data_IF_179800860505
#
_entry.id   IF_179800860505
#
_cell.length_a   1.000
_cell.length_b   1.000
_cell.length_c   1.000
_cell.angle_alpha   90.00
_cell.angle_beta   90.00
_cell.angle_gamma   90.00
#
_symmetry.space_group_name_H-M   'P 1'
#
loop_
_entity.id
_entity.type
_entity.pdbx_description
1 polymer ?
#
# COMPACT_ATOMS: atom_id res chain seq x y z
N UNK A 1 -31.45 -38.56 -15.66
CA UNK A 1 -30.56 -38.72 -14.64
C UNK A 1 -29.92 -39.74 -14.68
N UNK A 2 -28.23 -40.22 -14.97
CA UNK A 2 -28.50 -41.76 -14.81
C UNK A 2 -28.24 -41.84 -13.47
N UNK A 3 -29.10 -43.44 -13.16
CA UNK A 3 -28.91 -44.04 -11.96
C UNK A 3 -27.95 -44.70 -11.79
N UNK A 4 -27.11 -44.58 -10.84
CA UNK A 4 -26.23 -45.06 -10.29
C UNK A 4 -26.78 -45.89 -9.49
N UNK A 5 -26.45 -47.42 -9.85
CA UNK A 5 -27.00 -48.66 -8.60
C UNK A 5 -25.75 -48.88 -8.04
N UNK A 6 -25.31 -47.71 -7.12
CA UNK A 6 -24.46 -48.28 -6.06
C UNK A 6 -24.51 -49.42 -5.01
N UNK A 7 -24.01 -50.46 -5.58
CA UNK A 7 -24.28 -51.15 -4.27
C UNK A 7 -23.94 -50.66 -2.52
N UNK A 8 -24.42 -51.48 -1.59
CA UNK A 8 -24.20 -51.11 -0.27
C UNK A 8 -22.75 -50.81 0.32
N UNK A 9 -22.51 -51.35 -0.15
CA UNK A 9 -20.53 -51.36 0.46
C UNK A 9 -20.06 -50.28 -0.20
N UNK A 10 -20.48 -49.29 -1.70
CA UNK A 10 -19.98 -48.69 -2.38
C UNK A 10 -20.34 -46.88 -2.16
N UNK A 11 -21.14 -46.84 -1.42
CA UNK A 11 -22.21 -46.22 -1.11
C UNK A 11 -20.93 -44.89 0.47
N UNK A 12 -20.43 -45.27 1.07
CA UNK A 12 -19.31 -44.84 2.16
C UNK A 12 -17.91 -44.32 1.20
N UNK A 13 -17.46 -44.82 0.22
CA UNK A 13 -17.09 -44.42 -0.73
C UNK A 13 -16.59 -43.66 -1.63
N UNK A 14 -18.63 -43.90 -2.17
CA UNK A 14 -18.68 -42.51 -2.81
C UNK A 14 -18.61 -41.41 -2.48
N UNK A 15 -19.71 -41.65 -0.29
CA UNK A 15 -19.23 -39.91 0.13
C UNK A 15 -17.62 -39.57 0.68
N UNK A 16 -17.15 -40.41 1.11
CA UNK A 16 -15.79 -40.27 0.89
C UNK A 16 -14.85 -39.12 -0.10
N UNK A 17 -15.60 -39.57 -1.51
CA UNK A 17 -15.04 -39.21 -2.45
C UNK A 17 -15.54 -37.61 -3.21
N UNK A 18 -16.92 -37.83 -2.90
CA UNK A 18 -17.68 -36.74 -2.58
C UNK A 18 -16.94 -35.28 -1.63
N UNK A 19 -16.86 -35.78 -0.32
CA UNK A 19 -16.06 -35.09 0.68
C UNK A 19 -15.04 -34.58 0.25
N UNK A 20 -14.49 -35.57 -0.17
CA UNK A 20 -12.96 -35.23 -0.82
C UNK A 20 -12.66 -34.15 -2.25
N UNK A 21 -14.05 -34.37 -2.74
CA UNK A 21 -14.26 -33.28 -3.76
C UNK A 21 -14.61 -31.76 -3.47
N UNK A 22 -14.99 -32.13 -2.55
CA UNK A 22 -15.20 -30.48 -2.08
C UNK A 22 -14.73 -29.59 -1.37
N UNK A 23 -13.72 -30.85 -0.62
CA UNK A 23 -12.39 -30.20 0.00
C UNK A 23 -11.73 -29.27 -0.78
N UNK A 24 -11.01 -30.29 -1.85
CA UNK A 24 -10.46 -29.91 -2.76
C UNK A 24 -10.60 -28.76 -3.59
N UNK A 25 -12.06 -28.49 -4.47
CA UNK A 25 -12.67 -26.97 -4.81
C UNK A 25 -12.70 -26.39 -3.97
N UNK A 26 -13.20 -26.34 -2.83
CA UNK A 26 -13.06 -25.37 -1.68
C UNK A 26 -11.79 -24.68 -1.61
N UNK A 27 -11.11 -25.65 -1.31
CA UNK A 27 -9.40 -25.00 -1.10
C UNK A 27 -8.65 -24.51 -2.11
N UNK A 28 -8.98 -24.57 -3.50
CA UNK A 28 -8.68 -24.37 -4.48
C UNK A 28 -9.51 -22.96 -4.79
N UNK A 29 -10.69 -22.85 -4.58
CA UNK A 29 -11.11 -21.54 -4.77
C UNK A 29 -10.72 -20.60 -3.59
N UNK A 30 -10.51 -21.14 -2.30
CA UNK A 30 -10.25 -20.36 -1.32
C UNK A 30 -8.44 -19.27 -1.56
N UNK A 31 -7.75 -20.27 -2.36
CA UNK A 31 -6.41 -20.02 -2.47
C UNK A 31 -6.39 -19.18 -3.93
N UNK A 32 -7.61 -19.79 -5.00
CA UNK A 32 -7.40 -18.35 -5.92
C UNK A 32 -8.57 -17.61 -5.55
N UNK A 33 -9.63 -17.12 -4.75
CA UNK A 33 -9.72 -15.71 -4.34
C UNK A 33 -8.73 -15.09 -3.48
N UNK A 34 -7.83 -15.62 -2.67
CA UNK A 34 -6.97 -14.88 -2.32
C UNK A 34 -6.11 -14.32 -3.15
N UNK A 35 -5.78 -14.97 -4.14
CA UNK A 35 -5.00 -13.96 -5.09
C UNK A 35 -5.75 -12.88 -5.87
N UNK A 36 -7.23 -13.31 -6.12
CA UNK A 36 -7.73 -12.29 -6.72
C UNK A 36 -8.68 -11.22 -6.35
N UNK A 37 -8.24 -11.15 -4.74
CA UNK A 37 -8.10 -10.04 -3.98
C UNK A 37 -6.99 -9.15 -4.20
N UNK A 38 -7.18 -8.25 -5.21
CA UNK A 38 -6.32 -7.19 -5.29
C UNK A 38 -5.82 -6.53 -3.86
N UNK A 39 -4.49 -6.90 -3.58
CA UNK A 39 -3.83 -6.59 -2.37
C UNK A 39 -3.31 -5.61 -2.81
N UNK A 40 -2.70 -4.34 -2.60
CA UNK A 40 -2.03 -3.24 -2.75
C UNK A 40 -0.69 -3.85 -2.94
N UNK A 41 0.28 -3.19 -3.75
CA UNK A 41 1.46 -3.73 -4.28
C UNK A 41 2.11 -3.50 -3.09
N UNK A 42 3.07 -4.36 -2.27
CA UNK A 42 3.95 -3.77 -1.46
C UNK A 42 4.28 -2.43 -1.62
N UNK A 43 4.92 -1.58 -1.07
CA UNK A 43 5.38 -0.45 -0.78
C UNK A 43 7.15 -0.57 -1.69
N UNK A 44 7.55 0.11 -2.78
CA UNK A 44 8.69 -0.35 -2.59
C UNK A 44 10.06 -0.27 -2.15
N UNK A 45 10.04 0.29 -1.20
CA UNK A 45 10.81 0.36 0.20
C UNK A 45 9.97 0.83 1.07
N UNK A 46 10.30 0.11 2.87
CA UNK A 46 10.20 0.67 3.66
C UNK A 46 11.26 1.46 4.44
N UNK A 47 12.21 1.42 4.13
CA UNK A 47 13.28 2.07 5.15
C UNK A 47 13.69 3.35 4.22
N UNK A 48 14.32 4.34 4.68
CA UNK A 48 14.78 5.47 4.39
C UNK A 48 16.51 4.96 4.04
N UNK A 49 17.02 3.60 4.44
CA UNK A 49 18.13 3.13 3.88
C UNK A 49 17.87 2.71 2.84
N UNK A 50 16.99 1.83 2.60
CA UNK A 50 16.60 0.93 1.10
C UNK A 50 16.57 1.97 0.11
N UNK A 51 15.57 3.52 0.28
CA UNK A 51 15.78 4.39 -0.59
C UNK A 51 16.75 4.71 -1.26
N UNK A 52 17.75 5.33 -0.40
CA UNK A 52 19.39 5.51 -0.70
C UNK A 52 20.13 4.71 -1.37
N UNK A 53 19.91 3.47 -1.41
CA UNK A 53 20.44 2.72 -1.82
C UNK A 53 19.95 2.39 -3.18
N UNK A 54 18.65 2.55 -3.86
CA UNK A 54 18.21 2.51 -5.08
C UNK A 54 18.37 3.44 -5.63
N UNK A 55 18.99 3.37 -6.82
CA UNK A 55 19.43 4.26 -8.14
C UNK A 55 17.99 5.24 -8.78
N UNK A 56 16.73 4.34 -8.66
CA UNK A 56 15.60 4.42 -9.43
C UNK A 56 14.74 5.31 -8.87
N UNK A 57 14.88 5.66 -7.60
CA UNK A 57 14.13 6.46 -7.17
C UNK A 57 14.62 8.18 -6.52
N UNK A 58 14.08 9.28 -6.91
CA UNK A 58 14.45 10.66 -6.95
C UNK A 58 13.61 10.70 -5.00
N UNK A 59 14.16 11.94 -4.82
CA UNK A 59 13.74 12.17 -3.76
C UNK A 59 13.38 14.03 -3.46
N UNK A 60 12.91 14.15 -3.09
CA UNK A 60 12.67 15.64 -2.89
C UNK A 60 11.99 16.35 -0.92
N UNK A 61 12.24 17.37 -0.68
CA UNK A 61 11.72 17.99 0.38
C UNK A 61 11.13 19.36 -0.58
N UNK A 62 10.60 19.96 0.67
CA UNK A 62 10.30 21.60 0.75
C UNK A 62 11.19 22.29 0.98
N UNK A 63 11.16 23.75 0.05
CA UNK A 63 12.53 24.58 0.36
C UNK A 63 12.02 25.17 1.47
N UNK A 64 13.56 25.23 2.50
CA UNK A 64 13.61 26.18 3.10
C UNK A 64 13.13 25.16 4.66
N UNK A 65 12.70 23.95 4.41
CA UNK A 65 12.20 23.25 5.77
C UNK A 65 12.77 22.89 7.03
N UNK A 66 12.92 22.98 8.10
CA UNK A 66 13.05 22.27 8.95
C UNK A 66 14.02 21.31 9.01
N UNK A 67 13.36 19.98 8.29
CA UNK A 67 13.96 18.89 7.53
C UNK A 67 15.43 18.84 6.98
N UNK A 68 15.47 19.92 5.88
CA UNK A 68 16.77 20.39 5.28
C UNK A 68 17.92 20.66 6.47
N UNK A 69 17.35 21.11 7.38
CA UNK A 69 17.97 21.79 8.58
C UNK A 69 18.87 20.58 9.65
N UNK A 70 17.98 19.66 9.81
CA UNK A 70 18.28 18.69 10.80
C UNK A 70 19.21 17.58 9.37
N UNK A 71 18.74 17.31 8.55
CA UNK A 71 19.18 16.21 7.32
C UNK A 71 20.71 17.13 7.42
N UNK A 72 21.17 17.68 7.38
CA UNK A 72 22.17 18.55 7.11
C UNK A 72 23.20 18.53 8.74
N UNK A 73 22.64 18.77 9.85
CA UNK A 73 23.34 18.76 11.37
C UNK A 73 23.40 17.10 11.66
N UNK A 74 22.24 16.19 10.99
CA UNK A 74 22.70 15.10 11.44
C UNK A 74 23.90 14.64 11.06
N UNK A 75 24.66 13.34 12.30
CA UNK A 75 25.24 12.82 12.26
C UNK A 75 25.39 10.66 12.08
N UNK A 76 23.91 11.08 11.56
CA UNK A 76 23.65 9.51 10.89
C UNK A 76 24.32 9.48 9.49
N UNK A 77 24.99 8.62 9.08
CA UNK A 77 25.23 7.86 7.69
C UNK A 77 24.14 8.42 6.51
N UNK A 78 22.92 7.71 7.35
CA UNK A 78 21.98 7.38 6.25
C UNK A 78 21.24 8.83 5.70
N UNK A 79 20.67 10.07 6.65
CA UNK A 79 20.35 10.99 6.68
C UNK A 79 21.46 12.15 5.80
N UNK A 80 22.97 11.47 6.33
CA UNK A 80 23.75 12.40 5.35
C UNK A 80 23.92 11.98 4.22
N UNK A 81 23.47 10.71 3.62
CA UNK A 81 23.24 10.01 2.45
C UNK A 81 22.37 11.04 1.93
N UNK A 82 21.05 11.06 2.44
CA UNK A 82 20.24 11.65 1.53
C UNK A 82 19.92 12.79 1.39
N UNK A 83 20.71 13.76 2.02
CA UNK A 83 20.85 15.21 2.07
C UNK A 83 21.86 15.46 0.66
N UNK A 84 23.04 14.64 0.69
CA UNK A 84 24.19 14.29 -0.51
C UNK A 84 23.46 13.94 -1.74
N UNK A 85 22.71 13.15 -2.06
CA UNK A 85 21.44 12.64 -2.72
C UNK A 85 20.56 13.87 -2.92
N UNK A 86 19.88 14.21 -2.01
CA UNK A 86 18.89 15.47 -1.84
C UNK A 86 19.55 16.80 -2.75
N UNK A 87 20.98 17.16 -1.96
CA UNK A 87 21.99 18.21 -2.90
C UNK A 87 22.66 18.05 -4.43
N UNK A 88 22.24 16.75 -4.79
CA UNK A 88 22.96 16.39 -5.87
C UNK A 88 21.85 16.15 -7.13
N UNK A 89 20.30 16.03 -6.66
CA UNK A 89 19.29 16.22 -7.41
C UNK A 89 18.86 17.55 -7.62
N UNK A 90 19.11 18.25 -6.53
CA UNK A 90 18.98 19.92 -6.64
C UNK A 90 19.58 20.87 -7.81
N UNK A 91 20.68 20.14 -8.15
CA UNK A 91 21.65 20.26 -9.45
C UNK A 91 20.81 20.29 -10.59
N UNK A 92 20.04 18.98 -10.29
CA UNK A 92 19.68 18.98 -11.75
C UNK A 92 18.28 19.19 -12.02
N UNK A 93 16.99 19.47 -11.08
CA UNK A 93 16.26 20.12 -11.33
C UNK A 93 15.91 20.71 -9.88
N UNK A 94 15.71 22.12 -9.90
CA UNK A 94 15.49 23.11 -9.28
C UNK A 94 14.06 22.98 -8.07
N UNK A 95 13.19 21.92 -8.89
CA UNK A 95 11.67 22.06 -8.30
C UNK A 95 11.58 20.64 -7.31
N UNK A 96 12.81 20.09 -7.35
CA UNK A 96 13.10 18.98 -6.19
C UNK A 96 13.29 20.00 -4.56
N UNK A 97 13.62 21.15 -4.60
CA UNK A 97 13.67 22.15 -3.30
C UNK A 97 12.23 23.08 -3.71
N UNK A 98 11.44 22.79 -3.91
CA UNK A 98 10.66 24.03 -4.26
C UNK A 98 9.66 24.59 -3.47
N UNK A 99 9.66 25.67 -3.25
CA UNK A 99 8.50 26.36 -1.74
C UNK A 99 7.34 25.51 -1.92
N UNK A 100 6.79 25.67 -2.99
CA UNK A 100 5.16 24.99 -3.12
C UNK A 100 5.20 23.48 -2.66
N UNK A 101 4.08 23.16 -2.11
CA UNK A 101 3.59 21.84 -1.67
C UNK A 101 3.32 21.08 -2.70
N UNK A 102 2.25 21.83 -3.75
CA UNK A 102 1.59 21.29 -4.69
C UNK A 102 2.72 20.97 -5.36
N UNK A 103 4.01 21.18 -5.93
CA UNK A 103 4.97 20.66 -7.06
C UNK A 103 5.22 19.51 -6.90
N UNK A 104 5.61 19.15 -5.79
CA UNK A 104 5.84 17.89 -4.75
C UNK A 104 5.20 17.25 -5.15
N UNK A 105 3.97 17.43 -4.70
CA UNK A 105 2.72 15.88 -4.66
C UNK A 105 2.58 15.70 -6.06
N UNK A 106 2.74 16.73 -7.32
CA UNK A 106 2.62 16.44 -8.83
C UNK A 106 3.54 15.42 -8.92
N UNK A 107 4.62 15.57 -7.97
CA UNK A 107 5.89 14.89 -8.68
C UNK A 107 5.80 13.50 -8.27
N UNK A 108 5.06 13.35 -7.17
CA UNK A 108 4.95 12.32 -6.17
C UNK A 108 3.64 10.96 -6.69
N UNK A 109 2.63 11.90 -7.38
CA UNK A 109 2.08 11.47 -8.17
C UNK A 109 2.21 10.84 -9.87
N UNK A 110 3.31 11.44 -9.95
CA UNK A 110 3.99 11.30 -11.38
C UNK A 110 4.31 9.83 -11.19
N UNK A 111 5.02 9.21 -9.85
CA UNK A 111 5.73 7.63 -9.55
C UNK A 111 7.48 8.43 -9.84
N UNK A 112 7.99 7.33 -9.41
CA UNK A 112 8.98 6.97 -8.82
C UNK A 112 9.90 8.31 -8.14
N UNK A 113 9.20 9.03 -7.73
CA UNK A 113 9.58 10.19 -6.59
C UNK A 113 9.11 10.18 -5.67
N UNK A 114 10.06 10.20 -3.86
CA UNK A 114 9.69 10.23 -2.67
C UNK A 114 9.72 11.52 -2.26
N UNK A 115 8.54 11.77 -1.70
CA UNK A 115 8.55 13.03 -0.76
C UNK A 115 8.98 13.17 0.61
N UNK A 116 9.94 13.86 1.53
CA UNK A 116 10.40 14.21 2.33
C UNK A 116 9.99 15.00 3.05
N UNK A 117 8.85 15.04 3.99
CA UNK A 117 7.94 16.21 5.04
C UNK A 117 7.51 16.35 5.92
N UNK A 118 6.92 17.09 6.73
CA UNK A 118 6.86 16.75 7.97
C UNK A 118 5.15 15.73 7.96
N UNK A 119 5.24 14.75 9.09
CA UNK A 119 4.45 13.69 9.10
C UNK A 119 2.87 14.07 8.87
N UNK A 120 2.54 15.59 9.22
CA UNK A 120 0.89 15.16 8.77
C UNK A 120 0.56 16.17 7.83
N UNK A 121 1.98 16.35 7.04
CA UNK A 121 1.68 16.75 5.67
C UNK A 121 0.98 15.75 4.93
N UNK A 122 2.06 14.34 5.27
CA UNK A 122 2.26 13.26 4.55
C UNK A 122 0.71 12.46 5.00
N UNK A 123 0.63 12.56 6.21
CA UNK A 123 -0.68 11.53 6.35
C UNK A 123 -1.84 12.62 5.71
N UNK A 124 -1.97 13.41 5.47
CA UNK A 124 -2.87 14.43 4.73
C UNK A 124 -2.72 13.76 3.30
N UNK A 125 -1.71 13.74 2.40
CA UNK A 125 -1.86 13.20 1.41
C UNK A 125 -1.78 12.33 1.02
N UNK A 126 -2.07 10.95 2.08
CA UNK A 126 -2.07 9.72 2.05
C UNK A 126 -3.72 9.65 2.41
N UNK A 127 -4.31 10.98 3.12
CA UNK A 127 -5.75 10.45 3.44
C UNK A 127 -6.20 11.31 2.28
N UNK A 128 -6.14 11.85 1.27
CA UNK A 128 -7.08 12.47 0.02
C UNK A 128 -6.68 11.44 -1.00
N UNK A 129 -5.29 10.72 -1.49
CA UNK A 129 -4.77 10.39 -3.02
C UNK A 129 -4.52 8.83 -2.07
N UNK A 130 -5.09 7.79 -2.31
CA UNK A 130 -4.70 6.23 -2.08
C UNK A 130 -3.72 5.81 -3.07
N UNK A 131 -3.09 7.04 -4.04
CA UNK A 131 -2.40 6.07 -4.62
C UNK A 131 -0.96 6.87 -3.86
N UNK A 132 -0.99 7.54 -3.16
CA UNK A 132 0.46 7.86 -2.17
C UNK A 132 0.24 7.11 -1.28
N UNK A 133 1.66 6.34 -0.79
CA UNK A 133 1.50 6.08 0.22
C UNK A 133 2.73 6.33 1.90
N UNK A 134 1.99 6.28 2.32
CA UNK A 134 2.59 7.21 3.78
C UNK A 134 3.32 5.92 4.19
N UNK A 135 4.91 6.39 4.54
CA UNK A 135 5.89 5.05 5.27
C UNK A 135 6.02 5.08 6.66
N UNK A 136 6.27 4.08 7.06
CA UNK A 136 6.23 4.09 8.75
C UNK A 136 7.92 5.25 9.22
N UNK A 137 8.90 4.52 8.72
CA UNK A 137 10.06 5.14 8.79
C UNK A 137 9.83 6.47 8.75
N UNK A 138 10.12 7.34 10.34
CA UNK A 138 10.61 8.51 10.34
C UNK A 138 11.80 9.52 10.85
N UNK A 139 12.20 10.52 10.67
CA UNK A 139 13.46 11.21 10.70
C UNK A 139 12.99 11.23 11.84
N UNK A 140 14.42 11.40 12.76
CA UNK A 140 14.36 11.63 14.26
C UNK A 140 14.13 13.55 13.84
N UNK A 141 13.16 14.16 15.06
CA UNK A 141 13.32 15.52 15.11
C UNK A 141 12.46 16.12 14.59
N UNK A 142 11.32 15.75 13.47
CA UNK A 142 10.21 16.13 13.30
C UNK A 142 9.20 15.97 13.90
N UNK A 143 9.17 14.85 14.77
CA UNK A 143 8.01 14.22 15.36
C UNK A 143 6.69 15.31 16.44
N UNK A 144 7.66 16.49 16.73
CA UNK A 144 6.94 17.09 17.42
C UNK A 144 6.30 18.59 17.26
N UNK A 145 5.16 19.47 17.22
CA UNK A 145 4.81 20.52 17.33
C UNK A 145 4.91 20.94 18.73
N UNK A 146 5.69 21.64 18.69
CA UNK A 146 5.79 22.83 20.07
C UNK A 146 5.38 24.77 19.95
N UNK A 147 4.24 24.77 21.04
CA UNK A 147 4.03 25.69 20.97
C UNK A 147 5.14 26.82 21.92
N UNK A 148 5.14 27.91 20.70
CA UNK A 148 6.66 29.15 21.31
C UNK A 148 5.88 30.37 22.06
N UNK A 149 6.48 30.55 22.92
CA UNK A 149 5.76 32.06 23.50
C UNK A 149 7.08 32.78 24.06
N UNK A 150 6.98 34.30 23.86
CA UNK A 150 7.74 35.43 24.35
C UNK A 150 8.93 34.65 25.99
N UNK A 151 10.13 35.38 25.67
CA UNK A 151 10.71 34.81 26.50
C UNK A 151 10.34 35.36 27.66
N UNK A 152 10.51 35.09 29.46
CA UNK A 152 10.12 35.29 30.38
C UNK A 152 8.29 35.48 30.80
N UNK A 153 7.96 35.00 29.72
CA UNK A 153 6.14 35.30 29.54
C UNK A 153 5.81 34.61 30.65
N UNK A 154 4.88 34.59 32.30
CA UNK A 154 4.09 33.75 32.72
C UNK A 154 3.24 32.82 32.05
N UNK A 155 2.93 33.23 30.56
CA UNK A 155 1.68 31.90 29.79
C UNK A 155 2.44 31.22 29.50
N UNK A 156 3.88 30.39 29.50
CA UNK A 156 4.34 29.11 29.19
C UNK A 156 3.92 28.15 30.28
N UNK A 157 4.20 28.32 31.41
CA UNK A 157 3.78 27.61 32.53
C UNK A 157 2.10 27.49 32.95
N UNK A 158 1.41 28.25 31.95
CA UNK A 158 0.03 27.96 32.35
C UNK A 158 -0.83 27.41 31.11
N UNK A 159 0.10 27.53 30.04
CA UNK A 159 -0.28 26.59 28.58
C UNK A 159 0.12 25.60 29.05
N UNK A 160 1.32 24.85 29.43
CA UNK A 160 1.85 23.81 29.52
C UNK A 160 1.06 23.02 30.44
N UNK A 161 0.76 23.55 31.37
CA UNK A 161 -0.34 22.76 32.47
C UNK A 161 -1.92 22.21 31.70
N UNK A 162 -2.59 23.40 31.06
CA UNK A 162 -3.52 23.04 30.30
C UNK A 162 -3.36 21.83 29.02
N UNK A 163 -2.17 21.91 28.41
CA UNK A 163 -1.62 21.05 26.98
C UNK A 163 -1.71 19.82 27.93
N UNK A 164 -1.00 19.60 29.31
CA UNK A 164 -0.67 18.27 29.96
C UNK A 164 -2.27 17.98 30.17
N UNK A 165 -2.77 18.90 31.06
CA UNK A 165 -4.24 18.17 31.18
C UNK A 165 -5.12 17.69 30.05
N UNK A 166 -4.74 18.47 28.40
CA UNK A 166 -5.80 18.23 27.31
C UNK A 166 -5.12 16.47 27.00
N UNK A 167 -4.27 16.33 27.01
CA UNK A 167 -3.92 14.75 26.73
C UNK A 167 -3.59 14.02 27.42
N UNK A 168 -3.76 14.16 29.09
CA UNK A 168 -4.33 13.29 30.03
C UNK A 168 -5.77 13.07 29.30
N UNK A 169 -6.77 13.77 29.04
CA UNK A 169 -7.67 13.72 29.00
C UNK A 169 -8.70 13.21 27.56
N UNK A 170 -7.40 12.79 26.80
CA UNK A 170 -7.45 12.41 25.55
C UNK A 170 -7.92 13.30 24.45
N UNK A 171 -8.20 14.38 25.05
CA UNK A 171 -8.79 15.53 24.04
C UNK A 171 -8.41 15.67 23.07
N UNK A 172 -6.87 15.55 23.07
CA UNK A 172 -6.04 16.11 21.83
C UNK A 172 -5.71 14.66 21.02
N UNK A 173 -5.82 13.32 21.39
CA UNK A 173 -6.48 11.84 20.28
C UNK A 173 -7.39 12.14 19.75
N UNK A 174 -8.44 12.95 20.50
CA UNK A 174 -9.91 13.02 19.47
C UNK A 174 -10.05 13.89 18.75
N UNK A 175 -9.32 14.69 18.89
CA UNK A 175 -9.11 15.99 18.20
C UNK A 175 -8.11 15.70 17.16
N UNK A 176 -7.08 14.62 17.16
CA UNK A 176 -6.37 14.60 15.98
C UNK A 176 -6.94 13.43 15.20
N UNK A 177 -8.17 12.47 15.57
CA UNK A 177 -8.84 11.79 15.00
C UNK A 177 -9.83 12.28 14.32
N UNK A 178 -10.32 13.32 14.74
CA UNK A 178 -11.56 14.55 14.09
C UNK A 178 -10.95 15.33 12.74
N UNK A 179 -9.55 15.36 12.91
CA UNK A 179 -9.20 15.86 11.59
C UNK A 179 -8.11 15.12 10.80
N UNK A 180 -7.53 14.03 11.50
CA UNK A 180 -7.19 13.52 10.74
C UNK A 180 -7.90 11.43 10.45
N UNK A 181 -9.08 11.76 9.81
CA UNK A 181 -9.53 10.57 9.85
C UNK A 181 -8.46 9.12 9.40
N UNK A 182 -8.27 8.03 9.67
CA UNK A 182 -7.39 7.17 9.08
C UNK A 182 -8.21 6.62 7.77
N UNK A 183 -7.44 6.68 7.26
CA UNK A 183 -7.63 6.77 5.30
C UNK A 183 -9.15 5.81 5.17
N UNK A 184 -10.34 6.31 6.39
CA UNK A 184 -11.48 6.02 5.23
C UNK A 184 -11.56 5.88 3.84
N UNK A 185 -11.26 6.93 3.18
CA UNK A 185 -11.31 7.08 1.69
C UNK A 185 -10.90 6.28 0.98
N UNK A 186 -9.83 5.43 1.63
CA UNK A 186 -9.03 4.40 0.59
C UNK A 186 -9.45 3.16 0.55
N UNK A 187 -10.32 2.51 2.06
CA UNK A 187 -10.93 1.17 1.79
C UNK A 187 -11.90 1.39 1.01
N UNK A 188 -12.58 2.68 0.34
CA UNK A 188 -13.73 2.91 -0.01
C UNK A 188 -13.86 2.94 -1.69
N UNK A 189 -12.71 2.57 -2.06
CA UNK A 189 -13.08 2.61 -3.44
C UNK A 189 -12.11 0.51 -4.02
N UNK A 190 -11.90 0.13 -2.72
CA UNK A 190 -11.69 -1.22 -3.09
C UNK A 190 -12.66 -1.88 -2.75
N UNK A 191 -13.67 -1.39 -3.18
CA UNK A 191 -14.67 -2.50 -4.11
C UNK A 191 -14.70 -1.60 -5.44
N UNK A 192 -13.61 -2.25 -5.94
CA UNK A 192 -13.73 -2.39 -7.44
C UNK A 192 -15.28 -3.19 -7.40
N UNK A 193 -15.52 -2.40 -8.80
CA UNK A 193 -16.31 -3.46 -9.47
C UNK A 193 -15.50 -4.09 -10.18
N UNK A 194 -14.90 -5.05 -9.92
CA UNK A 194 -13.76 -5.65 -10.63
C UNK A 194 -14.64 -6.41 -11.36
N UNK A 195 -14.25 -5.13 -13.11
CA UNK A 195 -14.90 -5.69 -14.02
C UNK A 195 -13.75 -6.67 -13.91
N UNK A 196 -14.26 -8.16 -13.55
CA UNK A 196 -13.11 -9.39 -14.08
C UNK A 196 -13.03 -9.42 -15.36
N UNK A 197 -11.65 -8.87 -16.07
CA UNK A 197 -11.03 -8.27 -17.32
C UNK A 197 -11.37 -10.00 -17.93
N UNK A 198 -11.50 -10.04 -19.17
CA UNK A 198 -11.58 -11.40 -20.08
C UNK A 198 -9.73 -11.90 -19.78
N UNK A 199 -8.75 -10.54 -19.22
CA UNK A 199 -7.50 -10.96 -19.53
C UNK A 199 -7.38 -12.30 -17.98
N UNK A 200 -8.22 -11.84 -16.90
CA UNK A 200 -7.56 -12.96 -16.04
C UNK A 200 -8.65 -14.10 -15.74
N UNK A 201 -9.43 -14.30 -16.69
CA UNK A 201 -10.57 -15.46 -16.79
C UNK A 201 -9.76 -15.94 -17.60
N UNK A 202 -8.67 -15.99 -18.99
CA UNK A 202 -8.41 -16.55 -20.31
C UNK A 202 -7.84 -17.69 -20.10
N UNK A 203 -7.76 -18.24 -18.34
CA UNK A 203 -6.84 -19.71 -18.69
C UNK A 203 -7.92 -20.72 -19.35
N UNK A 204 -9.48 -20.92 -18.06
CA UNK A 204 -10.13 -21.29 -18.41
C UNK A 204 -10.67 -21.76 -19.78
N UNK A 205 -10.95 -20.38 -20.19
CA UNK A 205 -11.23 -20.36 -22.06
C UNK A 205 -10.14 -22.00 -22.47
N UNK A 206 -9.30 -20.96 -22.60
CA UNK A 206 -7.91 -22.38 -23.75
C UNK A 206 -7.84 -23.52 -23.31
N UNK A 207 -8.26 -24.23 -21.47
CA UNK A 207 -8.53 -25.14 -20.92
C UNK A 207 -9.97 -25.88 -21.60
N UNK A 208 -10.77 -25.28 -21.86
CA UNK A 208 -12.16 -25.15 -22.19
C UNK A 208 -11.88 -25.81 -24.59
N UNK A 209 -11.32 -25.12 -24.55
CA UNK A 209 -10.87 -25.32 -26.46
C UNK A 209 -9.69 -26.54 -26.65
N UNK A 210 -8.66 -26.32 -25.66
CA UNK A 210 -8.30 -27.98 -25.90
C UNK A 210 -8.95 -29.00 -25.46
N UNK A 211 -9.60 -28.95 -24.63
CA UNK A 211 -10.48 -30.36 -23.76
C UNK A 211 -11.51 -30.55 -25.39
N UNK A 212 -11.76 -29.56 -26.32
CA UNK A 212 -12.57 -29.44 -27.12
C UNK A 212 -11.98 -30.58 -28.57
N UNK A 213 -10.94 -29.89 -28.84
CA UNK A 213 -9.72 -30.05 -29.90
C UNK A 213 -9.93 -31.92 -29.67
N UNK A 214 -9.32 -32.00 -28.68
CA UNK A 214 -9.17 -33.68 -27.86
C UNK A 214 -10.10 -34.68 -27.76
N UNK A 215 -11.42 -34.04 -27.67
CA UNK A 215 -12.59 -35.27 -27.35
C UNK A 215 -12.90 -35.07 -28.94
N UNK A 216 -12.42 -34.23 -30.04
CA UNK A 216 -12.58 -33.86 -31.53
C UNK A 216 -11.69 -35.28 -31.70
N UNK A 217 -10.67 -35.29 -31.63
CA UNK A 217 -9.58 -36.27 -32.48
C UNK A 217 -9.73 -37.38 -31.72
N UNK A 218 -9.99 -37.62 -30.41
CA UNK A 218 -10.43 -38.92 -29.60
C UNK A 218 -11.37 -39.57 -30.85
N UNK A 219 -12.78 -38.97 -30.91
CA UNK A 219 -13.91 -39.62 -31.78
C UNK A 219 -13.61 -39.59 -33.37
N UNK A 220 -12.51 -38.84 -34.12
CA UNK A 220 -12.19 -39.24 -35.70
C UNK A 220 -11.51 -40.67 -35.06
N UNK A 221 -10.37 -40.87 -34.26
CA UNK A 221 -10.02 -41.87 -34.74
C UNK A 221 -10.22 -42.94 -34.48
N UNK A 222 -11.55 -42.88 -33.45
CA UNK A 222 -12.24 -44.13 -33.45
C UNK A 222 -13.19 -44.24 -34.61
N UNK A 223 -14.13 -43.74 -35.12
CA UNK A 223 -14.23 -43.74 -36.44
C UNK A 223 -13.31 -44.42 -37.37
N UNK A 224 -12.17 -44.41 -36.98
CA UNK A 224 -11.26 -44.45 -38.38
C UNK A 224 -11.04 -45.97 -37.52
N UNK A 225 -10.84 -46.71 -36.65
CA UNK A 225 -10.21 -47.82 -36.23
C UNK A 225 -11.84 -48.76 -36.44
N UNK A 226 -12.98 -48.28 -36.05
CA UNK A 226 -14.25 -48.74 -36.03
C UNK A 226 -15.03 -48.82 -37.34
#
# INVERSE_FOLDING_TARGET
MPTVDISGAARPFFAAWCILALLLTSSYTCQLTSLLVSSPAPPPFTSLAEMVGRNDFRWGTTGGSKLLRILRASNDNVEQAVYRGLMKFAKDDPDVLSLDPNVQLRKVLGGHYAFLGEGATVEHWAAEHCDVIALPDRITGLESYNIFTPKFSTLAAKMNHILLRLQDTGVLSYLHNRWYPKLAGCHGNLTPSTSISLTTLQGPFYVAVGGLVMATVTLVVEMIWF
#
